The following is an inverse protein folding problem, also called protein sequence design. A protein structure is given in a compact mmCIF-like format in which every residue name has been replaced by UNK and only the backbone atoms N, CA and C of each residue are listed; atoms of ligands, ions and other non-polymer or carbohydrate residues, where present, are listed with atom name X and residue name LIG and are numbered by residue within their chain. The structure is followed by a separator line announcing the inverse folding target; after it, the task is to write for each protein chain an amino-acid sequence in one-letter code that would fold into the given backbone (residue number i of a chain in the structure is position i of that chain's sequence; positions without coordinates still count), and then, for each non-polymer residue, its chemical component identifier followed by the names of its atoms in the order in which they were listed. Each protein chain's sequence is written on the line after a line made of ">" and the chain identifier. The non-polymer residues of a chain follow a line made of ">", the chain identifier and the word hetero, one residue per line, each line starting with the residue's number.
data_IF_391492858317
#
_entry.id   IF_391492858317
#
_cell.length_a   1.000
_cell.length_b   1.000
_cell.length_c   1.000
_cell.angle_alpha   90.00
_cell.angle_beta   90.00
_cell.angle_gamma   90.00
#
_symmetry.space_group_name_H-M   'P 1'
#
loop_
_entity.id
_entity.type
_entity.pdbx_description
1 polymer ?
#
# COMPACT_ATOMS: atom_id res chain seq x y z
N UNK A 1 9.36 -5.40 -7.48
CA UNK A 1 9.93 -4.07 -7.35
C UNK A 1 10.75 -4.17 -6.31
N UNK A 2 11.64 -3.33 -5.85
CA UNK A 2 12.66 -3.16 -4.61
C UNK A 2 11.87 -2.23 -4.01
N UNK A 3 11.26 -2.44 -3.12
CA UNK A 3 10.61 -0.39 -2.23
C UNK A 3 11.30 -0.38 -1.22
N UNK A 4 12.01 0.85 -1.76
CA UNK A 4 12.68 1.08 -0.33
C UNK A 4 12.33 2.06 0.17
N UNK A 5 11.71 2.33 1.60
CA UNK A 5 11.03 3.22 2.38
C UNK A 5 12.23 3.76 3.60
N UNK A 6 11.96 5.35 3.90
CA UNK A 6 12.75 5.59 5.22
C UNK A 6 11.76 6.33 6.24
N UNK A 7 10.90 4.99 7.33
CA UNK A 7 10.09 5.57 8.23
C UNK A 7 11.20 5.77 9.59
N UNK A 8 10.20 6.86 10.18
CA UNK A 8 10.85 6.65 11.69
C UNK A 8 9.37 6.34 12.67
N UNK A 9 9.17 5.24 13.35
CA UNK A 9 8.36 4.70 14.06
C UNK A 9 8.55 3.74 14.98
N UNK A 10 7.61 3.04 15.97
CA UNK A 10 8.24 2.10 16.90
C UNK A 10 8.36 0.82 16.07
N UNK A 11 8.69 -0.35 16.93
CA UNK A 11 9.03 -1.96 16.50
C UNK A 11 8.04 -2.02 15.56
N UNK A 12 6.48 -2.24 16.64
CA UNK A 12 5.32 -2.87 16.34
C UNK A 12 4.85 -1.84 14.76
N UNK A 13 5.31 -0.89 14.94
CA UNK A 13 4.66 0.20 13.56
C UNK A 13 5.77 -0.25 12.40
N UNK A 14 6.93 -0.70 12.63
CA UNK A 14 7.43 -0.89 11.41
C UNK A 14 7.49 -2.84 10.91
N UNK A 15 7.13 -3.65 12.09
CA UNK A 15 6.36 -4.81 11.82
C UNK A 15 5.01 -5.18 11.01
N UNK A 16 4.41 -4.33 11.17
CA UNK A 16 3.10 -3.98 11.02
C UNK A 16 3.56 -3.55 9.38
N UNK A 17 4.21 -2.78 8.71
CA UNK A 17 4.55 -2.10 7.71
C UNK A 17 4.82 -3.29 6.80
N UNK A 18 5.97 -3.61 7.27
CA UNK A 18 6.64 -4.99 6.76
C UNK A 18 5.91 -5.27 6.20
N UNK A 19 5.26 -6.61 7.23
CA UNK A 19 4.53 -7.63 6.81
C UNK A 19 3.28 -7.24 5.64
N UNK A 20 3.05 -5.70 5.87
CA UNK A 20 1.63 -5.27 4.64
C UNK A 20 2.39 -5.39 3.06
N UNK A 21 3.69 -4.32 3.03
CA UNK A 21 4.70 -4.56 1.96
C UNK A 21 4.91 -5.51 1.29
N UNK A 22 5.01 -7.00 2.28
CA UNK A 22 5.47 -8.00 1.49
C UNK A 22 4.19 -8.36 0.54
N UNK A 23 3.14 -8.52 1.81
CA UNK A 23 1.53 -8.93 0.88
C UNK A 23 1.84 -8.28 -0.42
N UNK A 24 1.53 -7.00 -0.34
CA UNK A 24 1.80 -6.08 -1.38
C UNK A 24 2.73 -6.64 -2.54
N UNK A 25 3.69 -6.83 -2.69
CA UNK A 25 4.65 -7.43 -3.14
C UNK A 25 4.63 -8.73 -3.91
N UNK A 26 3.88 -9.27 -3.11
CA UNK A 26 3.24 -10.61 -4.01
C UNK A 26 2.06 -10.51 -4.35
N UNK A 27 1.36 -9.15 -4.26
CA UNK A 27 0.48 -9.43 -4.89
C UNK A 27 -0.33 -9.21 -6.23
N UNK A 28 -1.33 -9.70 -7.07
CA UNK A 28 -1.64 -9.38 -8.73
C UNK A 28 -2.90 -9.32 -8.51
N UNK A 29 -2.58 -7.86 -9.38
CA UNK A 29 -1.72 -7.33 -10.35
C UNK A 29 -0.35 -6.80 -9.59
N UNK A 30 0.72 -6.44 -10.16
CA UNK A 30 1.65 -5.42 -9.37
C UNK A 30 1.38 -4.68 -9.61
N UNK A 31 1.89 -3.60 -8.33
CA UNK A 31 1.56 -1.75 -8.83
C UNK A 31 2.23 -1.63 -10.07
N UNK A 32 2.14 -0.39 -10.51
CA UNK A 32 2.87 0.66 -12.00
C UNK A 32 4.09 1.60 -10.91
N UNK A 33 3.40 1.99 -9.64
CA UNK A 33 4.70 2.69 -8.84
C UNK A 33 4.60 2.32 -8.15
N UNK A 34 6.09 3.02 -7.33
CA UNK A 34 6.75 2.55 -6.34
C UNK A 34 5.47 2.92 -4.76
N UNK A 35 5.66 1.89 -3.98
CA UNK A 35 4.73 2.41 -2.55
C UNK A 35 5.12 3.55 -2.36
N UNK A 36 4.01 3.82 -1.36
CA UNK A 36 4.54 5.61 -0.51
C UNK A 36 4.01 5.13 0.87
N UNK A 37 4.69 5.09 1.93
CA UNK A 37 3.74 5.13 3.13
C UNK A 37 3.73 6.18 3.82
N UNK A 38 2.90 6.62 4.49
CA UNK A 38 2.34 8.02 5.30
C UNK A 38 1.98 7.31 6.35
N UNK A 39 2.19 7.59 7.48
CA UNK A 39 2.00 7.45 8.84
C UNK A 39 0.79 8.49 9.20
N UNK A 40 -0.55 8.35 9.42
CA UNK A 40 -1.33 8.86 10.45
C UNK A 40 -1.06 9.04 11.71
N UNK A 41 -2.22 10.08 12.37
CA UNK A 41 -2.22 9.71 14.04
C UNK A 41 -2.93 8.33 14.20
N UNK A 42 -2.73 7.87 15.59
CA UNK A 42 -2.77 6.93 16.79
C UNK A 42 -2.55 5.37 15.86
N UNK A 43 -1.41 5.21 15.46
CA UNK A 43 -0.97 3.79 14.58
C UNK A 43 -1.35 3.77 13.31
N UNK A 44 -2.02 4.68 12.90
CA UNK A 44 -2.33 4.39 11.25
C UNK A 44 -1.67 4.87 10.51
N UNK A 45 -1.30 4.02 9.93
CA UNK A 45 -0.10 3.88 7.97
C UNK A 45 -1.03 3.71 7.08
N UNK A 46 -1.25 4.63 5.43
CA UNK A 46 -1.38 4.48 4.76
C UNK A 46 -0.29 4.15 3.71
N UNK A 47 -0.60 2.87 2.73
CA UNK A 47 0.16 2.74 1.87
C UNK A 47 -0.54 3.20 0.44
N UNK A 48 -0.04 4.65 -0.19
CA UNK A 48 -0.08 5.06 -1.69
C UNK A 48 0.40 3.86 -2.46
N UNK A 49 -0.67 3.94 -3.61
CA UNK A 49 -0.03 2.95 -4.68
C UNK A 49 -0.39 2.83 -5.96
N UNK A 50 -0.40 2.84 -6.93
CA UNK A 50 -0.51 3.61 -8.39
C UNK A 50 -1.04 1.76 -9.12
N UNK A 51 -2.18 2.09 -10.01
CA UNK A 51 -2.16 0.88 -11.07
C UNK A 51 -3.37 1.59 -12.16
N UNK A 52 -3.13 0.24 -12.83
CA UNK A 52 -3.43 1.08 -14.36
C UNK A 52 -4.76 1.13 -14.45
N UNK A 53 -5.59 0.70 -13.95
CA UNK A 53 -7.25 0.22 -14.22
C UNK A 53 -7.94 0.19 -12.48
N UNK A 54 -9.01 0.67 -12.83
CA UNK A 54 -9.80 0.82 -11.19
C UNK A 54 -10.34 -0.73 -11.25
N UNK A 55 -10.12 -1.70 -12.08
CA UNK A 55 -10.18 -2.77 -11.82
C UNK A 55 -9.74 -3.71 -11.16
N UNK A 56 -7.85 -3.24 -11.43
CA UNK A 56 -6.95 -3.76 -10.65
C UNK A 56 -6.64 -2.62 -8.87
N UNK A 57 -7.08 -2.11 -9.08
CA UNK A 57 -6.76 -1.05 -7.62
C UNK A 57 -8.18 -1.86 -6.51
N UNK A 58 -9.54 -2.72 -7.64
CA UNK A 58 -10.09 -3.16 -6.31
C UNK A 58 -9.98 -4.52 -6.35
N UNK A 59 -9.43 -5.51 -7.18
CA UNK A 59 -8.87 -6.63 -6.76
C UNK A 59 -7.50 -6.73 -5.34
N UNK A 60 -6.57 -5.70 -5.89
CA UNK A 60 -5.52 -5.59 -4.64
C UNK A 60 -5.98 -5.08 -3.66
N UNK A 61 -7.09 -3.81 -3.58
CA UNK A 61 -7.91 -3.38 -2.31
C UNK A 61 -8.40 -4.89 -1.65
N UNK A 62 -8.96 -5.56 -2.29
CA UNK A 62 -9.31 -6.45 -1.46
C UNK A 62 -8.88 -7.04 -0.29
N UNK A 63 -7.89 -8.07 -1.54
CA UNK A 63 -6.87 -8.67 -0.79
C UNK A 63 -5.98 -7.93 0.16
N UNK A 64 -5.74 -6.88 0.65
CA UNK A 64 -5.02 -5.68 1.06
C UNK A 64 -5.59 -5.32 2.61
N UNK A 65 -6.85 -5.57 2.67
CA UNK A 65 -7.88 -4.74 3.33
C UNK A 65 -7.75 -6.24 4.55
N UNK A 66 -7.87 -7.46 3.54
CA UNK A 66 -8.09 -9.22 4.92
C UNK A 66 -6.38 -9.13 5.25
N UNK A 67 -5.19 -8.79 4.95
CA UNK A 67 -4.31 -8.28 5.11
C UNK A 67 -4.47 -7.38 6.35
N UNK A 68 -4.40 -5.76 5.92
CA UNK A 68 -4.76 -5.27 7.33
C UNK A 68 -5.31 -5.31 8.42
N UNK A 69 -6.71 -6.15 7.77
CA UNK A 69 -7.83 -6.86 9.40
C UNK A 69 -6.48 -8.08 10.44
N UNK A 70 -6.07 -8.56 9.67
CA UNK A 70 -5.17 -9.44 10.48
C UNK A 70 -3.91 -8.61 11.43
N UNK A 71 -3.18 -7.85 10.40
CA UNK A 71 -2.37 -7.10 11.29
C UNK A 71 -3.06 -5.83 12.13
N UNK A 72 -3.66 -5.39 12.44
CA UNK A 72 -4.62 -4.88 13.41
C UNK A 72 -4.78 -5.34 14.47
N UNK A 73 -5.59 -6.91 14.35
CA UNK A 73 -5.65 -7.81 15.28
C UNK A 73 -4.40 -7.91 15.96
N UNK A 74 -3.14 -8.42 15.27
CA UNK A 74 -2.58 -8.98 16.35
C UNK A 74 -1.23 -7.29 16.93
N UNK A 75 -1.61 -6.42 15.88
CA UNK A 75 -0.26 -5.39 16.63
C UNK A 75 -1.58 -3.83 16.83
N UNK A 76 -2.60 -3.94 17.11
CA UNK A 76 -3.46 -2.61 17.07
C UNK A 76 -2.97 -1.24 16.24
N UNK A 77 -2.14 -1.76 14.78
CA UNK A 77 -1.34 -1.06 13.96
C UNK A 77 -2.61 -0.97 12.67
N UNK A 78 -3.29 0.06 12.28
CA UNK A 78 -3.71 -0.32 11.00
C UNK A 78 -3.51 0.32 10.10
N UNK A 79 -2.72 -0.82 8.95
CA UNK A 79 -2.42 -0.65 8.09
C UNK A 79 -2.99 -0.50 6.58
N UNK A 80 -3.40 0.54 5.55
CA UNK A 80 -4.51 0.58 4.97
C UNK A 80 -3.93 0.61 3.65
N UNK A 81 -4.41 0.02 2.87
CA UNK A 81 -3.88 0.64 1.22
C UNK A 81 -4.90 1.91 0.76
N UNK A 82 -4.28 2.81 0.23
CA UNK A 82 -4.67 3.78 -0.69
C UNK A 82 -4.42 4.30 -2.15
N UNK A 83 -4.95 2.96 -3.01
CA UNK A 83 -4.91 2.33 -4.42
C UNK A 83 -5.42 3.81 -5.28
N UNK A 84 -4.72 4.26 -6.35
CA UNK A 84 -4.66 5.25 -7.44
C UNK A 84 -5.10 4.93 -8.91
N UNK A 85 -5.51 4.86 -9.70
CA UNK A 85 -5.61 4.98 -10.79
C UNK A 85 -4.10 5.75 -11.52
N UNK A 86 -3.25 5.31 -12.52
CA UNK A 86 -2.46 6.33 -12.60
C UNK A 86 -3.24 6.53 -14.07
N UNK A 87 -3.93 7.58 -14.22
CA UNK A 87 -3.93 8.38 -15.55
C UNK A 87 -2.88 8.28 -16.80
N UNK A 88 -2.88 7.61 -17.20
CA UNK A 88 -1.65 7.82 -18.50
C UNK A 88 -2.27 9.29 -18.90
N UNK A 89 -1.28 10.22 -18.50
CA UNK A 89 -1.22 11.53 -19.49
C UNK A 89 -0.40 10.96 -21.12
N UNK A 90 -1.55 10.51 -22.00
CA UNK A 90 -1.56 10.91 -23.39
C UNK A 90 -0.64 12.24 -23.48
N UNK A 91 0.49 12.37 -23.88
CA UNK A 91 1.42 13.70 -24.46
C UNK A 91 0.55 13.54 -25.73
N UNK A 92 -0.46 14.26 -25.69
CA UNK A 92 -0.70 15.11 -26.70
C UNK A 92 -0.68 16.68 -27.17
N UNK A 93 0.49 16.35 -26.99
CA UNK A 93 1.43 17.71 -27.73
C UNK A 93 2.02 17.73 -28.96
N UNK A 94 1.35 17.65 -30.32
CA UNK A 94 1.30 19.09 -31.02
C UNK A 94 2.46 19.69 -31.83
#
# INVERSE_FOLDING_TARGET
>A
MKTQLNLIGDAKTLDALSRFLYALENALPAPVTQPKAICGADNVIYVEVGYQTEEETFIVGDLLAEVGAQIVEDSNVLVALAPFVTTSKTSEQS
#
